data_IF_773181783137
#
_entry.id   IF_773181783137
#
_cell.length_a   1.000
_cell.length_b   1.000
_cell.length_c   1.000
_cell.angle_alpha   90.00
_cell.angle_beta   90.00
_cell.angle_gamma   90.00
#
_symmetry.space_group_name_H-M   'P 1'
#
loop_
_entity.id
_entity.type
_entity.pdbx_description
1 polymer ?
#
# COMPACT_ATOMS: atom_id res chain seq x y z
N UNK A 1 -22.07 22.73 -4.62
CA UNK A 1 -21.12 21.98 -3.90
C UNK A 1 -21.94 21.15 -2.49
N UNK A 2 -21.54 19.81 -2.72
CA UNK A 2 -22.19 19.38 -1.52
C UNK A 2 -21.37 18.91 -0.22
N UNK A 3 -21.90 19.21 1.07
CA UNK A 3 -21.55 18.86 2.22
C UNK A 3 -21.30 17.18 2.56
N UNK A 4 -19.87 16.79 2.97
CA UNK A 4 -20.09 15.59 2.94
C UNK A 4 -19.38 15.03 4.83
N UNK A 5 -20.26 14.48 5.29
CA UNK A 5 -19.81 14.47 6.92
C UNK A 5 -20.18 12.68 7.01
N UNK A 6 -19.06 13.10 7.56
CA UNK A 6 -18.55 11.00 8.02
C UNK A 6 -19.21 10.77 9.59
N UNK A 7 -19.54 9.44 9.72
CA UNK A 7 -19.76 8.97 10.97
C UNK A 7 -19.09 9.59 12.22
N UNK A 8 -17.61 9.80 11.64
CA UNK A 8 -16.67 10.16 12.87
C UNK A 8 -16.87 11.97 13.11
N UNK A 9 -17.88 12.49 12.52
CA UNK A 9 -18.31 13.49 12.84
C UNK A 9 -17.69 14.88 11.56
N UNK A 10 -16.54 14.54 11.54
CA UNK A 10 -15.88 15.28 10.42
C UNK A 10 -16.81 15.77 9.25
N UNK A 11 -16.55 16.85 8.29
CA UNK A 11 -17.02 17.35 7.04
C UNK A 11 -16.05 17.87 6.35
N UNK A 12 -16.67 17.85 5.01
CA UNK A 12 -15.83 18.53 4.07
C UNK A 12 -16.94 18.91 2.73
N UNK A 13 -16.61 19.76 2.00
CA UNK A 13 -17.05 20.38 0.72
C UNK A 13 -16.61 19.45 -0.24
N UNK A 14 -17.54 18.55 -1.37
CA UNK A 14 -16.84 18.90 -2.32
C UNK A 14 -17.68 19.25 -4.05
N UNK A 15 -16.59 19.27 -5.02
CA UNK A 15 -17.18 19.64 -6.18
C UNK A 15 -18.17 19.12 -6.86
N UNK A 16 -18.38 18.91 -8.25
CA UNK A 16 -19.24 18.39 -9.07
C UNK A 16 -18.11 17.36 -10.21
N UNK A 17 -16.97 17.97 -9.95
CA UNK A 17 -16.01 17.44 -10.77
C UNK A 17 -14.71 17.10 -9.94
N UNK A 18 -14.43 16.96 -8.76
CA UNK A 18 -13.72 16.06 -8.00
C UNK A 18 -14.37 14.80 -6.97
N UNK A 19 -13.26 14.04 -7.42
CA UNK A 19 -13.86 12.51 -6.07
C UNK A 19 -14.16 13.11 -4.89
N UNK A 20 -14.50 12.10 -3.68
CA UNK A 20 -14.72 12.56 -2.31
C UNK A 20 -13.32 11.96 -1.82
N UNK A 21 -12.57 11.33 -2.48
CA UNK A 21 -10.75 11.21 -1.92
C UNK A 21 -10.36 12.50 -2.13
N UNK A 22 -10.36 13.01 -3.08
CA UNK A 22 -9.72 14.18 -3.41
C UNK A 22 -10.03 15.29 -2.55
N UNK A 23 -11.26 15.71 -2.89
CA UNK A 23 -11.84 16.36 -1.73
C UNK A 23 -11.75 16.57 -0.04
N UNK A 24 -11.51 15.16 -0.27
CA UNK A 24 -10.84 14.70 1.65
C UNK A 24 -9.97 15.29 1.64
N UNK A 25 -9.01 15.12 0.19
CA UNK A 25 -7.89 15.17 0.78
C UNK A 25 -7.30 16.88 1.03
N UNK A 26 -8.18 17.43 0.18
CA UNK A 26 -7.39 19.05 0.20
C UNK A 26 -8.42 19.42 0.78
N UNK A 27 -9.33 19.25 1.63
CA UNK A 27 -9.55 19.69 3.35
C UNK A 27 -9.37 18.61 4.56
N UNK A 28 -7.72 18.54 4.27
CA UNK A 28 -7.32 17.63 5.13
C UNK A 28 -7.93 16.49 6.30
N UNK A 29 -9.13 15.79 5.40
CA UNK A 29 -9.77 14.78 5.82
C UNK A 29 -9.21 13.83 5.18
N UNK A 30 -8.82 12.61 6.14
CA UNK A 30 -8.24 11.30 6.22
C UNK A 30 -9.16 10.26 5.45
N UNK A 31 -9.07 9.75 4.20
CA UNK A 31 -9.58 8.38 4.08
C UNK A 31 -9.18 7.89 3.50
N UNK A 32 -9.34 6.37 3.86
CA UNK A 32 -7.96 5.58 3.42
C UNK A 32 -8.63 5.36 1.80
N UNK A 33 -6.95 4.80 1.24
CA UNK A 33 -6.66 4.54 0.05
C UNK A 33 -5.49 4.34 -0.33
N UNK A 34 -5.47 3.53 -1.90
CA UNK A 34 -4.44 2.80 -2.10
C UNK A 34 -3.93 3.41 -3.76
N UNK A 35 -5.01 2.83 -4.75
CA UNK A 35 -4.14 3.20 -6.06
C UNK A 35 -5.30 4.42 -6.66
N UNK A 36 -6.10 4.98 -6.08
CA UNK A 36 -7.12 6.20 -6.86
C UNK A 36 -7.76 6.12 -8.13
N UNK A 37 -7.82 4.46 -8.49
CA UNK A 37 -7.96 4.24 -9.76
C UNK A 37 -9.64 3.63 -9.71
N UNK A 38 -10.23 3.25 -8.82
CA UNK A 38 -11.66 2.19 -9.03
C UNK A 38 -11.04 0.93 -8.66
N UNK A 39 -10.20 0.49 -8.44
CA UNK A 39 -9.88 -0.82 -8.37
C UNK A 39 -9.35 -1.62 -7.50
N UNK A 40 -8.51 -1.01 -6.33
CA UNK A 40 -7.93 -1.67 -4.89
C UNK A 40 -9.05 -2.53 -3.87
N UNK A 41 -10.67 -1.53 -3.91
CA UNK A 41 -11.34 -1.44 -3.12
C UNK A 41 -10.67 -0.93 -1.64
N UNK A 42 -9.58 -0.21 -1.19
CA UNK A 42 -9.28 0.21 0.14
C UNK A 42 -9.78 1.65 -0.01
N UNK A 43 -10.32 2.20 -0.68
CA UNK A 43 -11.27 3.22 -0.18
C UNK A 43 -12.60 3.07 -0.11
N UNK A 44 -13.33 1.78 0.02
CA UNK A 44 -14.28 1.94 -0.16
C UNK A 44 -14.62 2.41 1.13
N UNK A 45 -16.30 2.82 1.52
CA UNK A 45 -17.03 3.68 2.22
C UNK A 45 -18.49 3.13 1.92
N UNK A 46 -19.29 3.27 2.99
CA UNK A 46 -20.60 3.02 2.62
C UNK A 46 -21.47 4.62 2.78
N UNK A 47 -22.90 4.82 2.07
CA UNK A 47 -23.43 5.43 1.93
C UNK A 47 -24.48 5.26 2.90
N UNK A 48 -24.59 6.08 3.87
CA UNK A 48 -25.39 5.86 4.86
C UNK A 48 -26.91 6.98 4.31
N UNK A 49 -26.30 8.01 3.81
CA UNK A 49 -27.89 8.76 3.17
C UNK A 49 -26.89 9.52 2.15
N UNK A 50 -28.38 10.26 0.73
CA UNK A 50 -27.53 11.15 -0.12
C UNK A 50 -27.15 10.16 -1.24
N UNK A 51 -26.62 11.34 -2.32
CA UNK A 51 -26.48 10.42 -3.65
C UNK A 51 -25.04 10.68 -4.01
N UNK A 52 -24.71 10.07 -5.20
CA UNK A 52 -23.29 9.87 -5.42
C UNK A 52 -23.38 9.73 -7.05
N UNK A 53 -22.26 10.29 -8.05
CA UNK A 53 -22.15 10.28 -9.22
C UNK A 53 -20.51 9.49 -9.59
N UNK A 54 -20.83 8.43 -10.66
CA UNK A 54 -19.24 8.40 -10.72
C UNK A 54 -18.50 8.49 -11.67
N UNK A 55 -17.69 9.11 -11.69
CA UNK A 55 -16.64 9.89 -12.40
C UNK A 55 -15.17 8.92 -12.65
N UNK A 56 -14.77 7.87 -11.99
CA UNK A 56 -14.24 7.22 -12.62
C UNK A 56 -14.73 5.54 -12.50
N UNK A 57 -14.24 4.87 -13.92
CA UNK A 57 -14.69 3.20 -13.68
C UNK A 57 -14.55 2.66 -12.04
N UNK A 58 -15.56 2.15 -11.56
CA UNK A 58 -15.80 1.47 -10.59
C UNK A 58 -15.91 0.52 -9.98
N UNK A 59 -14.54 -0.63 -10.08
CA UNK A 59 -14.56 -2.09 -10.49
C UNK A 59 -13.70 -2.69 -9.44
N UNK A 60 -13.45 -2.34 -8.31
CA UNK A 60 -12.88 -2.74 -7.22
C UNK A 60 -14.04 -3.15 -5.94
N UNK A 61 -15.72 -3.12 -6.92
CA UNK A 61 -16.37 -3.30 -5.80
C UNK A 61 -17.67 -4.59 -6.83
N UNK A 62 -17.97 -5.46 -6.27
CA UNK A 62 -19.14 -6.23 -6.66
C UNK A 62 -20.01 -5.67 -6.59
N UNK A 63 -21.43 -6.12 -7.67
CA UNK A 63 -22.60 -5.78 -7.85
C UNK A 63 -23.35 -5.66 -6.27
N UNK A 64 -23.19 -6.57 -5.79
CA UNK A 64 -23.62 -6.78 -4.30
C UNK A 64 -23.36 -5.46 -3.44
N UNK A 65 -22.23 -5.35 -3.22
CA UNK A 65 -21.49 -4.50 -2.68
C UNK A 65 -22.36 -2.80 -2.75
N UNK A 66 -22.58 -2.92 -4.22
CA UNK A 66 -22.71 -1.16 -4.48
C UNK A 66 -24.49 -1.11 -4.46
N UNK A 67 -24.90 -2.63 -4.74
CA UNK A 67 -26.31 -2.34 -4.48
C UNK A 67 -26.90 -2.12 -2.69
N UNK A 68 -26.09 -2.31 -1.63
CA UNK A 68 -25.86 -2.67 -0.50
C UNK A 68 -25.45 -1.30 0.34
N UNK A 69 -25.42 -0.43 -1.16
CA UNK A 69 -24.63 1.07 -0.58
C UNK A 69 -23.22 1.47 -0.63
N UNK A 70 -22.29 0.78 -0.72
CA UNK A 70 -20.94 0.83 -0.95
C UNK A 70 -20.32 1.52 -2.21
N UNK A 71 -19.61 1.90 -2.04
CA UNK A 71 -18.91 3.04 -3.14
C UNK A 71 -17.61 3.02 -2.67
N UNK A 72 -16.71 3.36 -4.02
CA UNK A 72 -15.16 3.90 -3.74
C UNK A 72 -15.36 5.30 -3.89
N UNK A 73 -14.39 5.48 -2.76
CA UNK A 73 -14.57 7.23 -2.55
C UNK A 73 -13.57 7.85 -3.65
N UNK A 74 -13.05 7.22 -4.16
CA UNK A 74 -11.49 7.56 -5.40
C UNK A 74 -12.72 7.56 -6.94
N UNK A 75 -13.89 7.13 -6.86
CA UNK A 75 -14.83 6.85 -8.11
C UNK A 75 -15.72 7.92 -8.21
N UNK A 76 -16.10 8.39 -6.75
CA UNK A 76 -17.49 9.14 -7.28
C UNK A 76 -17.31 10.43 -6.58
N UNK A 77 -18.67 10.99 -7.07
CA UNK A 77 -18.68 12.86 -6.60
C UNK A 77 -20.07 12.59 -5.66
N UNK A 78 -20.13 13.61 -5.10
CA UNK A 78 -21.47 13.50 -4.52
C UNK A 78 -22.31 14.51 -5.31
N UNK A 79 -24.09 13.95 -5.58
CA UNK A 79 -24.73 14.78 -6.51
C UNK A 79 -26.00 15.58 -5.51
N UNK A 80 -25.50 15.21 -3.87
CA UNK A 80 -26.24 16.14 -2.57
C UNK A 80 -25.74 15.84 -1.74
N UNK A 81 -25.52 16.14 -0.29
CA UNK A 81 -25.19 16.41 0.72
C UNK A 81 -25.02 14.84 1.11
N UNK A 82 -24.18 14.58 1.51
CA UNK A 82 -23.95 12.94 1.71
C UNK A 82 -23.48 12.69 3.42
N UNK A 83 -24.16 11.71 3.91
CA UNK A 83 -23.92 11.09 5.02
C UNK A 83 -22.91 10.07 4.81
N UNK A 84 -21.11 9.47 5.26
CA UNK A 84 -20.83 8.34 4.80
C UNK A 84 -20.17 7.76 5.96
N UNK A 85 -20.26 6.62 6.15
CA UNK A 85 -19.24 5.39 6.75
C UNK A 85 -17.97 4.62 6.83
N UNK A 86 -17.01 5.33 7.00
CA UNK A 86 -16.13 4.74 6.84
C UNK A 86 -14.96 4.79 7.59
N UNK A 87 -13.53 3.87 7.17
CA UNK A 87 -13.14 3.10 8.32
C UNK A 87 -11.75 4.45 8.83
N UNK A 88 -12.23 4.11 10.09
CA UNK A 88 -11.00 5.30 11.18
C UNK A 88 -9.79 4.69 10.65
N UNK A 89 -8.70 5.83 10.63
CA UNK A 89 -7.54 5.58 10.25
C UNK A 89 -6.97 5.93 11.69
N UNK A 90 -7.39 5.65 12.49
CA UNK A 90 -6.87 5.54 14.17
C UNK A 90 -6.80 6.56 14.59
N UNK A 91 -7.27 7.88 13.93
CA UNK A 91 -6.71 8.93 14.68
C UNK A 91 -5.28 9.33 14.28
N UNK A 92 -4.92 9.03 13.08
CA UNK A 92 -3.68 9.63 12.93
C UNK A 92 -3.11 10.52 12.08
N UNK A 93 -2.77 11.30 12.38
CA UNK A 93 -2.44 12.46 11.54
C UNK A 93 -1.69 12.44 9.74
N UNK A 94 -2.12 12.16 8.83
CA UNK A 94 -1.66 12.00 7.35
C UNK A 94 -0.72 13.10 7.31
N UNK A 95 0.57 12.77 7.15
CA UNK A 95 1.47 13.73 6.82
C UNK A 95 1.04 14.63 5.13
N UNK A 96 1.21 15.74 4.81
CA UNK A 96 0.93 16.68 3.78
C UNK A 96 1.84 16.22 2.69
N UNK A 97 1.19 16.04 1.44
CA UNK A 97 1.77 15.79 0.24
C UNK A 97 2.19 16.86 -0.21
N UNK A 98 3.42 16.99 -0.77
CA UNK A 98 4.84 18.08 -1.31
C UNK A 98 5.76 17.31 -2.66
N UNK A 99 5.40 18.50 -3.22
CA UNK A 99 6.69 18.02 -4.72
C UNK A 99 8.22 18.61 -4.53
N UNK A 100 9.10 17.62 -4.55
CA UNK A 100 10.15 18.10 -3.74
C UNK A 100 11.24 17.93 -4.70
N UNK A 101 12.35 18.27 -5.13
CA UNK A 101 13.51 17.73 -5.90
C UNK A 101 14.47 16.48 -4.99
N UNK A 102 14.78 16.02 -5.83
CA UNK A 102 15.81 14.65 -5.46
C UNK A 102 16.56 14.12 -6.24
N UNK A 103 17.76 13.13 -5.78
CA UNK A 103 18.63 13.01 -6.39
C UNK A 103 18.66 11.52 -6.50
N UNK A 104 19.26 10.65 -7.07
CA UNK A 104 19.45 9.13 -6.91
C UNK A 104 21.19 9.54 -6.34
N UNK A 105 21.17 8.66 -5.01
CA UNK A 105 21.87 8.30 -3.95
C UNK A 105 22.55 7.19 -4.39
N UNK A 106 21.94 5.98 -5.14
CA UNK A 106 22.26 4.39 -5.18
C UNK A 106 21.78 3.69 -5.82
N UNK A 107 21.99 2.86 -6.56
CA UNK A 107 21.30 2.12 -7.86
C UNK A 107 21.98 0.94 -7.75
N UNK A 108 21.11 -0.53 -6.84
CA UNK A 108 21.87 -1.72 -6.68
C UNK A 108 20.54 -2.29 -7.27
N UNK A 109 21.64 -3.72 -8.04
CA UNK A 109 20.74 -4.77 -8.48
C UNK A 109 20.02 -6.09 -7.30
N UNK A 110 19.23 -5.68 -7.09
CA UNK A 110 18.14 -7.15 -5.71
C UNK A 110 17.97 -8.05 -6.50
N UNK A 111 17.45 -8.44 -7.55
CA UNK A 111 16.65 -9.32 -8.12
C UNK A 111 17.02 -9.53 -9.97
N UNK A 112 17.11 -10.22 -10.46
CA UNK A 112 16.98 -10.54 -12.43
C UNK A 112 16.26 -8.78 -12.51
N UNK A 113 15.36 -9.02 -12.32
CA UNK A 113 14.46 -7.79 -12.79
C UNK A 113 13.51 -6.65 -11.77
N UNK A 114 14.56 -6.68 -10.26
CA UNK A 114 14.23 -5.49 -9.59
C UNK A 114 15.19 -5.10 -8.47
N UNK A 115 15.65 -3.59 -8.75
CA UNK A 115 16.25 -2.57 -8.33
C UNK A 115 16.05 -2.42 -6.98
N UNK A 116 17.31 -1.73 -5.93
CA UNK A 116 16.99 -1.06 -5.30
C UNK A 116 17.30 0.31 -5.46
N UNK A 117 16.66 1.42 -5.44
CA UNK A 117 16.67 3.14 -5.23
C UNK A 117 17.18 3.46 -4.25
N UNK A 118 17.96 4.26 -3.73
CA UNK A 118 17.77 5.38 -2.76
C UNK A 118 17.95 6.79 -3.21
N UNK A 119 17.01 7.63 -3.01
CA UNK A 119 16.66 8.84 -2.92
C UNK A 119 17.51 9.77 -1.91
N UNK A 120 18.26 10.60 -2.55
CA UNK A 120 18.59 11.82 -1.30
C UNK A 120 17.52 13.13 -1.74
N UNK A 121 17.07 13.81 -0.58
CA UNK A 121 16.80 15.14 -0.82
C UNK A 121 17.41 16.02 -0.41
N UNK A 122 17.54 17.91 -0.79
CA UNK A 122 17.92 18.51 -0.62
C UNK A 122 18.34 18.90 1.09
N UNK A 123 20.00 19.29 1.32
CA UNK A 123 20.26 19.61 2.72
C UNK A 123 19.20 19.58 3.90
N UNK A 124 18.14 20.39 3.50
CA UNK A 124 17.22 21.35 4.85
C UNK A 124 15.71 20.64 4.11
N UNK A 125 15.41 20.08 3.73
CA UNK A 125 14.37 19.16 3.07
C UNK A 125 14.27 17.65 3.68
N UNK A 126 13.22 17.87 4.80
CA UNK A 126 12.98 16.40 5.41
C UNK A 126 11.40 16.28 4.77
N UNK A 127 11.16 14.96 4.02
CA UNK A 127 9.82 14.51 3.72
C UNK A 127 9.14 13.88 5.02
N UNK A 128 8.30 14.12 6.00
CA UNK A 128 7.66 13.46 6.86
C UNK A 128 6.75 12.10 6.01
N UNK A 129 6.92 10.94 6.52
CA UNK A 129 6.16 9.93 6.07
C UNK A 129 5.93 8.93 6.94
N UNK A 130 4.50 8.00 6.98
CA UNK A 130 4.54 6.92 7.39
C UNK A 130 4.92 5.65 7.03
N UNK A 131 5.74 4.97 8.06
CA UNK A 131 6.44 3.66 7.09
C UNK A 131 5.08 2.93 6.41
N UNK A 132 5.00 2.43 5.45
CA UNK A 132 4.30 1.66 4.45
C UNK A 132 3.52 2.85 3.58
N UNK A 133 3.29 4.05 3.57
CA UNK A 133 3.25 5.25 2.62
C UNK A 133 4.13 4.64 1.39
N UNK A 134 3.38 5.74 0.13
CA UNK A 134 4.16 5.53 -1.00
C UNK A 134 4.51 6.74 -1.51
N UNK A 135 5.53 7.10 -2.37
CA UNK A 135 5.70 8.67 -3.23
C UNK A 135 5.36 8.31 -4.79
N UNK A 136 5.24 9.38 -5.53
CA UNK A 136 5.15 9.56 -6.82
C UNK A 136 6.75 9.94 -7.39
N UNK A 137 6.85 8.79 -8.03
CA UNK A 137 8.60 9.52 -8.87
C UNK A 137 7.97 10.07 -10.37
N UNK A 138 8.34 11.33 -10.03
CA UNK A 138 8.32 12.06 -11.39
C UNK A 138 9.52 11.97 -12.63
N UNK A 139 9.89 11.45 -13.17
CA UNK A 139 10.69 10.73 -13.83
C UNK A 139 11.08 12.02 -15.33
N UNK A 140 12.00 11.34 -16.21
CA UNK A 140 12.03 12.35 -17.29
C UNK A 140 10.98 12.19 -18.54
N UNK A 141 10.39 13.47 -18.89
CA UNK A 141 9.25 13.67 -19.79
C UNK A 141 7.97 13.80 -19.19
N UNK A 142 8.38 14.23 -17.75
CA UNK A 142 7.15 14.32 -16.82
C UNK A 142 6.29 13.25 -16.09
N UNK A 143 7.05 12.36 -17.05
CA UNK A 143 6.13 10.47 -16.31
C UNK A 143 6.14 10.20 -15.15
N UNK A 144 4.69 10.07 -14.16
CA UNK A 144 4.44 9.60 -13.39
C UNK A 144 4.72 8.17 -12.80
N UNK A 145 5.24 7.75 -11.54
CA UNK A 145 4.79 6.48 -11.27
C UNK A 145 4.60 5.90 -9.95
N UNK A 146 4.24 5.58 -8.91
CA UNK A 146 3.90 5.35 -7.72
C UNK A 146 5.04 4.08 -7.21
N UNK A 147 5.44 4.59 -6.20
CA UNK A 147 6.52 3.91 -5.68
C UNK A 147 6.49 3.55 -4.24
N UNK A 148 6.15 2.29 -3.11
CA UNK A 148 6.10 2.49 -2.01
C UNK A 148 7.84 2.67 -1.03
N UNK A 149 7.31 3.40 -0.37
CA UNK A 149 8.72 3.70 0.79
C UNK A 149 9.02 2.11 1.33
N UNK A 150 10.17 1.48 1.35
CA UNK A 150 11.16 0.44 1.42
C UNK A 150 11.91 0.45 3.05
N UNK A 151 11.84 1.79 3.44
CA UNK A 151 12.24 1.92 4.77
C UNK A 151 11.51 2.91 5.57
N UNK A 152 12.15 2.89 6.90
CA UNK A 152 11.33 3.95 8.23
C UNK A 152 11.90 4.63 7.84
N UNK A 153 11.34 6.18 8.55
CA UNK A 153 12.08 7.68 8.43
C UNK A 153 13.68 7.84 9.03
N UNK A 154 15.00 8.06 8.78
CA UNK A 154 16.19 7.90 8.66
C UNK A 154 16.75 9.07 8.84
N UNK A 155 17.29 9.31 9.96
CA UNK A 155 18.49 10.43 10.58
C UNK A 155 18.95 11.23 8.48
N UNK A 156 19.10 10.33 7.96
CA UNK A 156 19.96 10.87 6.95
C UNK A 156 19.14 11.42 5.49
N UNK A 157 17.60 10.87 6.03
CA UNK A 157 16.40 11.66 5.33
C UNK A 157 16.34 10.89 3.89
N UNK A 158 16.83 9.65 3.76
CA UNK A 158 16.94 8.72 2.43
C UNK A 158 15.88 8.08 2.21
N UNK A 159 15.66 7.95 1.34
CA UNK A 159 13.76 7.32 1.02
C UNK A 159 14.76 5.92 -0.12
N UNK A 160 14.05 4.85 0.52
CA UNK A 160 14.63 3.39 -0.39
C UNK A 160 13.14 3.68 -1.08
N UNK A 161 13.69 2.67 -2.41
CA UNK A 161 12.82 1.74 -3.49
C UNK A 161 12.78 0.37 -4.08
N UNK A 162 11.50 -0.52 -3.93
CA UNK A 162 12.37 -1.23 -4.72
C UNK A 162 11.04 -1.18 -6.09
N UNK A 163 12.30 -1.69 -7.18
CA UNK A 163 11.39 -1.30 -8.34
C UNK A 163 11.14 -2.43 -9.35
N UNK A 164 10.36 -3.32 -9.54
CA UNK A 164 10.36 -4.30 -10.63
C UNK A 164 10.30 -3.72 -11.77
N UNK A 165 10.99 -4.66 -12.77
CA UNK A 165 10.90 -4.39 -14.51
C UNK A 165 9.36 -4.81 -14.51
N UNK A 166 8.61 -3.75 -15.64
CA UNK A 166 7.42 -4.09 -15.95
C UNK A 166 7.75 -4.03 -17.22
N UNK A 167 7.35 -4.92 -18.59
CA UNK A 167 7.34 -5.23 -19.75
C UNK A 167 7.17 -4.06 -20.60
N UNK A 168 7.58 -3.88 -21.78
CA UNK A 168 7.70 -2.12 -22.41
C UNK A 168 7.00 -1.53 -20.95
N UNK A 169 7.17 -1.62 -20.11
CA UNK A 169 7.22 0.16 -18.93
C UNK A 169 7.79 1.52 -19.20
N UNK A 170 7.21 2.38 -19.66
CA UNK A 170 7.87 3.26 -19.83
C UNK A 170 9.14 4.04 -18.42
N UNK A 171 8.62 3.75 -17.37
CA UNK A 171 9.74 4.33 -16.41
C UNK A 171 10.38 3.44 -15.83
N UNK A 172 10.16 1.75 -16.37
CA UNK A 172 10.67 0.59 -16.23
C UNK A 172 12.36 0.91 -17.17
N UNK A 173 12.16 1.44 -18.30
CA UNK A 173 13.24 1.34 -19.21
C UNK A 173 14.22 2.62 -18.60
N UNK A 174 13.31 3.95 -18.29
CA UNK A 174 14.33 4.91 -17.02
C UNK A 174 15.13 3.99 -16.05
N UNK A 175 14.45 3.13 -15.16
CA UNK A 175 15.21 2.54 -14.36
C UNK A 175 16.41 1.96 -15.04
N UNK A 176 16.14 0.58 -15.20
CA UNK A 176 16.90 -0.28 -15.96
C UNK A 176 18.01 0.40 -16.86
N UNK A 177 17.79 0.93 -17.81
CA UNK A 177 18.62 1.26 -18.89
C UNK A 177 19.22 2.99 -18.96
N UNK A 178 18.63 3.99 -18.12
CA UNK A 178 19.27 5.04 -18.41
C UNK A 178 18.79 5.68 -16.89
N UNK A 179 19.17 5.56 -16.15
CA UNK A 179 19.23 5.98 -14.72
C UNK A 179 20.67 5.92 -14.28
N UNK A 180 21.19 7.03 -13.42
CA UNK A 180 22.28 6.93 -13.29
C UNK A 180 22.38 8.10 -11.82
N UNK A 181 23.64 7.29 -11.37
CA UNK A 181 23.79 8.14 -9.52
C UNK A 181 23.82 9.43 -10.11
N UNK A 182 23.29 10.28 -9.06
CA UNK A 182 23.32 12.02 -9.35
C UNK A 182 22.00 12.66 -10.19
N UNK A 183 21.37 11.08 -11.15
CA UNK A 183 20.15 11.90 -11.53
C UNK A 183 19.26 12.29 -10.86
N UNK A 184 18.93 13.93 -11.18
CA UNK A 184 17.98 14.92 -10.63
C UNK A 184 16.75 14.16 -11.16
N UNK A 185 15.21 14.12 -9.99
CA UNK A 185 14.18 13.82 -10.09
C UNK A 185 13.06 14.33 -9.14
N UNK A 186 12.16 14.84 -9.58
CA UNK A 186 10.91 15.07 -8.20
C UNK A 186 10.63 13.85 -7.87
N UNK A 187 9.59 14.00 -6.77
CA UNK A 187 8.89 13.27 -6.22
C UNK A 187 7.80 14.30 -5.66
N UNK A 188 6.33 13.37 -5.53
CA UNK A 188 5.12 13.84 -4.61
C UNK A 188 4.82 13.08 -3.92
N UNK A 189 4.52 13.28 -2.73
CA UNK A 189 4.29 12.79 -1.52
C UNK A 189 4.66 13.19 -0.33
N UNK A 190 4.41 12.50 1.00
CA UNK A 190 3.96 10.98 0.66
C UNK A 190 2.51 10.75 0.27
N UNK A 191 2.10 9.54 -0.06
CA UNK A 191 0.51 9.57 -0.30
C UNK A 191 0.57 8.10 0.25
N UNK A 192 -0.45 7.28 0.35
CA UNK A 192 -1.25 6.23 0.65
C UNK A 192 -1.12 6.58 1.91
N UNK A 193 -2.88 5.03 2.14
CA UNK A 193 -2.75 4.86 3.86
C UNK A 193 -2.51 3.75 4.36
N UNK A 194 -1.69 2.61 3.66
CA UNK A 194 -1.09 1.33 4.64
C UNK A 194 0.08 2.07 5.34
N UNK A 195 -0.39 1.82 6.34
CA UNK A 195 0.27 1.87 7.33
C UNK A 195 -0.08 1.48 8.68
N UNK A 196 0.43 1.06 9.73
CA UNK A 196 0.22 0.71 11.32
C UNK A 196 -1.07 0.95 11.54
N UNK A 197 -2.06 0.69 11.83
CA UNK A 197 -2.96 1.11 12.95
C UNK A 197 -2.87 0.32 14.56
N UNK A 198 -3.95 0.67 15.15
CA UNK A 198 -3.68 -0.30 16.35
C UNK A 198 -3.44 -1.33 16.77
N UNK A 199 -2.25 -1.98 16.69
CA UNK A 199 -1.51 -2.93 16.71
C UNK A 199 -1.01 -3.81 17.79
N UNK A 200 -1.60 -2.97 19.19
CA UNK A 200 -0.92 -3.48 20.54
C UNK A 200 -1.71 -4.60 20.67
N UNK A 201 -0.70 -5.80 21.25
CA UNK A 201 -1.32 -7.05 22.13
C UNK A 201 -2.10 -7.87 20.77
N UNK A 202 -2.20 -7.42 19.25
CA UNK A 202 -2.80 -8.34 18.05
C UNK A 202 -1.42 -8.98 17.34
N UNK A 203 -1.82 -10.30 16.86
CA UNK A 203 -1.26 -11.17 16.35
C UNK A 203 -0.48 -10.29 14.45
N UNK A 204 0.15 -9.81 14.44
CA UNK A 204 0.67 -8.90 13.42
C UNK A 204 1.27 -9.85 11.91
N UNK A 205 0.78 -9.90 11.01
CA UNK A 205 1.01 -10.79 9.76
C UNK A 205 1.01 -10.11 8.69
N UNK A 206 1.84 -9.99 8.13
CA UNK A 206 2.11 -8.90 6.72
C UNK A 206 2.34 -10.63 5.62
N UNK A 207 1.03 -10.38 4.96
CA UNK A 207 1.61 -10.87 3.46
C UNK A 207 1.96 -10.05 2.06
N UNK A 208 3.22 -10.44 1.40
CA UNK A 208 4.01 -9.53 0.79
C UNK A 208 3.84 -10.93 -0.83
N UNK A 209 3.95 -10.11 -1.80
CA UNK A 209 4.06 -10.83 -3.15
C UNK A 209 5.40 -9.80 -3.57
N UNK A 210 6.35 -10.21 -4.32
CA UNK A 210 7.32 -9.39 -5.22
C UNK A 210 8.17 -8.52 -3.97
N UNK A 211 7.96 -7.12 -5.37
CA UNK A 211 8.08 -6.12 -4.13
C UNK A 211 6.75 -5.23 -3.06
N UNK A 212 6.07 -5.94 -2.78
CA UNK A 212 5.19 -5.34 -1.83
C UNK A 212 5.81 -5.95 -0.87
N UNK A 213 7.07 -6.53 -0.58
CA UNK A 213 7.65 -6.21 0.80
C UNK A 213 7.93 -4.82 0.83
N UNK A 214 8.51 -4.08 0.06
CA UNK A 214 9.35 -2.72 0.02
C UNK A 214 8.55 -2.14 1.52
N UNK A 215 7.15 -1.86 1.66
CA UNK A 215 6.39 -1.46 2.61
C UNK A 215 6.38 -1.81 3.61
N UNK A 216 6.40 -3.20 3.76
CA UNK A 216 6.61 -4.12 4.57
C UNK A 216 7.70 -4.10 5.83
N UNK A 217 8.87 -4.01 4.46
CA UNK A 217 9.99 -3.58 5.30
C UNK A 217 10.22 -2.41 6.04
N UNK A 218 9.84 -1.31 5.17
CA UNK A 218 9.31 -0.04 5.88
C UNK A 218 8.49 -0.04 7.31
N UNK A 219 7.35 -0.59 7.59
CA UNK A 219 6.62 -1.15 8.79
C UNK A 219 7.82 -2.05 10.16
N UNK A 220 8.30 -2.81 9.49
CA UNK A 220 9.20 -3.23 10.63
C UNK A 220 10.16 -2.43 11.05
N UNK A 221 11.09 -1.91 10.37
CA UNK A 221 12.11 -0.98 10.66
C UNK A 221 11.22 0.55 11.41
N UNK A 222 9.96 0.36 11.48
CA UNK A 222 9.53 1.60 12.30
C UNK A 222 9.34 1.19 13.76
N UNK A 223 8.68 -0.75 13.72
CA UNK A 223 8.10 -1.30 15.14
C UNK A 223 9.36 -0.49 16.20
N UNK A 224 10.45 -0.25 16.46
CA UNK A 224 11.67 -0.52 17.59
C UNK A 224 10.97 0.94 17.96
N UNK A 225 10.29 2.58 17.36
CA UNK A 225 10.20 3.50 17.55
C UNK A 225 9.12 3.83 18.56
N UNK A 226 7.98 2.73 18.59
CA UNK A 226 7.00 2.29 19.26
C UNK A 226 7.03 2.16 20.61
N UNK A 227 6.52 2.73 21.56
CA UNK A 227 6.55 2.43 22.70
C UNK A 227 5.82 0.93 23.22
N UNK A 228 6.33 0.36 24.43
CA UNK A 228 6.01 -0.61 24.61
C UNK A 228 4.45 -1.12 24.69
N UNK A 229 4.05 -0.59 25.38
CA UNK A 229 2.60 -0.72 24.96
C UNK A 229 1.91 -0.80 23.73
N UNK A 230 2.36 -0.52 22.74
CA UNK A 230 2.12 0.22 21.10
C UNK A 230 2.48 -1.44 20.42
N UNK A 231 3.55 -2.16 21.12
CA UNK A 231 4.24 -2.69 20.71
C UNK A 231 2.90 -4.47 19.75
N UNK A 232 2.87 -5.63 18.86
CA UNK A 232 2.21 -6.29 19.09
C UNK A 232 2.44 -7.27 19.53
N UNK A 233 1.89 -8.34 19.72
CA UNK A 233 1.77 -9.53 20.38
C UNK A 233 2.92 -10.65 19.92
N UNK A 234 2.42 -10.66 18.60
CA UNK A 234 3.17 -11.74 17.67
C UNK A 234 3.48 -10.91 16.00
N UNK A 235 4.71 -11.46 15.39
CA UNK A 235 5.16 -11.12 13.74
C UNK A 235 5.16 -11.91 13.30
N UNK A 236 4.27 -11.97 12.00
CA UNK A 236 4.80 -13.29 11.40
C UNK A 236 5.09 -12.51 9.79
N UNK A 237 5.84 -12.66 8.85
CA UNK A 237 5.95 -12.06 7.50
C UNK A 237 5.51 -13.51 6.60
N UNK A 238 5.10 -13.68 5.75
CA UNK A 238 4.85 -14.63 4.48
C UNK A 238 4.92 -14.02 3.57
N UNK A 239 5.77 -13.94 2.27
CA UNK A 239 6.63 -13.67 1.02
C UNK A 239 6.52 -14.25 0.32
N UNK A 240 5.80 -14.20 -0.68
CA UNK A 240 5.18 -14.90 -1.87
C UNK A 240 5.99 -14.39 -2.97
N UNK A 241 6.63 -15.43 -3.87
CA UNK A 241 7.75 -15.28 -5.03
C UNK A 241 7.57 -16.21 -6.19
N UNK A 242 7.78 -15.70 -7.49
CA UNK A 242 7.93 -16.87 -8.38
C UNK A 242 8.97 -17.74 -8.02
N UNK A 243 10.34 -17.26 -7.96
CA UNK A 243 11.14 -17.92 -7.71
C UNK A 243 12.17 -17.40 -6.63
N UNK A 244 12.97 -18.66 -6.02
CA UNK A 244 13.84 -18.33 -4.86
C UNK A 244 14.55 -16.76 -5.08
N UNK A 245 15.06 -16.90 -5.97
CA UNK A 245 15.82 -15.15 -6.02
C UNK A 245 15.45 -14.26 -6.36
N UNK A 246 13.66 -14.00 -6.24
CA UNK A 246 12.65 -13.40 -6.21
C UNK A 246 12.87 -12.94 -4.70
N UNK A 247 13.07 -14.14 -3.68
CA UNK A 247 13.21 -13.42 -2.66
C UNK A 247 14.53 -12.57 -1.68
N UNK A 248 15.19 -11.96 -2.79
CA UNK A 248 16.32 -10.87 -2.65
C UNK A 248 16.99 -9.84 -1.62
N UNK A 249 16.29 -10.68 -0.07
CA UNK A 249 16.68 -10.11 1.30
C UNK A 249 16.46 -10.85 2.29
N UNK A 250 17.17 -10.90 3.17
CA UNK A 250 16.82 -11.63 4.52
C UNK A 250 15.75 -11.22 5.46
N UNK A 251 14.48 -10.90 5.76
CA UNK A 251 13.40 -10.52 5.99
C UNK A 251 13.36 -11.20 7.81
N UNK A 252 14.18 -12.47 8.10
CA UNK A 252 13.85 -13.02 9.59
C UNK A 252 15.13 -12.11 9.84
N UNK A 253 15.68 -10.93 9.67
CA UNK A 253 16.63 -10.27 9.90
C UNK A 253 15.99 -8.96 10.92
N UNK A 254 15.03 -8.54 9.82
CA UNK A 254 14.06 -7.49 10.19
C UNK A 254 13.65 -7.19 11.64
N UNK A 255 13.74 -6.24 12.32
CA UNK A 255 12.85 -6.12 13.85
C UNK A 255 11.71 -6.11 13.79
N UNK A 256 11.98 -7.80 14.99
CA UNK A 256 10.57 -8.26 15.43
C UNK A 256 10.09 -8.97 14.81
N UNK A 257 10.65 -9.56 13.63
CA UNK A 257 10.07 -10.73 13.21
C UNK A 257 10.05 -11.90 13.50
N UNK A 258 9.17 -12.86 14.28
CA UNK A 258 9.03 -14.10 14.83
C UNK A 258 8.92 -15.25 13.96
N UNK A 259 8.08 -14.81 13.24
CA UNK A 259 8.25 -16.08 11.92
C UNK A 259 8.35 -15.58 10.47
N UNK A 260 9.03 -16.01 9.86
CA UNK A 260 9.07 -15.99 8.40
C UNK A 260 8.87 -17.39 7.58
N UNK A 261 8.33 -16.97 6.64
CA UNK A 261 7.44 -18.05 5.98
C UNK A 261 8.09 -17.85 4.21
N UNK A 262 9.01 -17.77 3.58
CA UNK A 262 9.44 -17.50 2.16
C UNK A 262 8.44 -18.83 1.08
N UNK A 263 7.30 -18.37 0.42
CA UNK A 263 6.53 -18.82 -0.52
C UNK A 263 6.43 -18.92 -1.64
N UNK A 264 7.06 -20.35 -2.34
CA UNK A 264 7.61 -20.13 -4.22
C UNK A 264 6.23 -20.68 -4.81
N UNK A 265 5.70 -19.71 -6.10
CA UNK A 265 4.45 -20.05 -6.65
C UNK A 265 5.13 -20.80 -7.75
N UNK A 266 6.67 -20.87 -8.38
CA UNK A 266 6.90 -21.65 -9.24
C UNK A 266 8.37 -21.95 -8.96
N UNK A 267 8.14 -23.13 -7.81
CA UNK A 267 9.38 -23.40 -7.06
C UNK A 267 10.28 -24.72 -8.05
N UNK A 268 11.62 -24.90 -7.96
CA UNK A 268 12.37 -25.94 -8.36
C UNK A 268 12.31 -27.09 -7.27
N UNK A 269 12.37 -27.83 -7.95
CA UNK A 269 12.46 -29.41 -7.28
C UNK A 269 12.93 -29.38 -6.06
N UNK A 270 14.46 -28.83 -5.72
CA UNK A 270 14.94 -28.57 -4.75
C UNK A 270 14.44 -27.58 -3.82
N UNK A 271 13.12 -26.98 -4.02
CA UNK A 271 12.81 -26.35 -2.87
C UNK A 271 12.44 -27.16 -2.05
N UNK A 272 12.61 -26.64 -0.25
CA UNK A 272 12.40 -27.73 0.64
C UNK A 272 10.98 -26.65 1.57
N UNK A 273 11.05 -25.56 0.62
CA UNK A 273 10.06 -24.34 1.82
C UNK A 273 8.72 -24.23 1.52
N UNK A 274 7.86 -23.42 1.86
CA UNK A 274 6.31 -23.40 1.08
C UNK A 274 6.32 -23.43 -0.35
N UNK A 275 5.18 -23.75 -0.47
CA UNK A 275 5.40 -23.87 -2.33
C UNK A 275 3.25 -23.13 -2.31
N UNK A 276 3.15 -22.92 -3.84
CA UNK A 276 1.54 -22.17 -3.64
C UNK A 276 1.34 -20.52 -3.30
N UNK A 277 0.23 -20.24 -2.70
CA UNK A 277 0.35 -18.75 -2.60
C UNK A 277 0.00 -18.41 -1.81
N UNK A 278 0.34 -17.24 -0.56
CA UNK A 278 0.66 -16.85 0.33
C UNK A 278 -0.61 -16.96 1.27
N UNK A 279 -1.99 -16.28 0.90
CA UNK A 279 -3.01 -16.88 2.00
C UNK A 279 -3.38 -18.61 2.36
N UNK A 280 -2.97 -19.32 1.49
CA UNK A 280 -3.12 -20.71 2.06
C UNK A 280 -2.13 -21.49 2.49
N UNK A 281 -0.75 -20.63 2.30
CA UNK A 281 -0.14 -21.06 3.42
C UNK A 281 -0.06 -20.45 4.75
N UNK A 282 -0.60 -19.15 4.69
CA UNK A 282 -0.83 -18.86 6.07
C UNK A 282 -2.23 -19.69 6.60
N UNK A 283 -3.00 -20.29 6.28
CA UNK A 283 -3.99 -20.91 6.61
C UNK A 283 -3.79 -22.57 7.27
N UNK A 284 -2.62 -23.06 6.55
CA UNK A 284 -1.87 -24.11 7.32
C UNK A 284 -0.84 -23.98 8.10
N UNK A 285 -0.41 -22.79 8.34
CA UNK A 285 0.31 -21.38 9.81
C UNK A 285 -0.23 -21.55 11.04
N UNK A 286 -1.38 -20.55 10.83
CA UNK A 286 -2.11 -19.95 11.60
C UNK A 286 -3.35 -20.24 11.49
N UNK A 287 -3.94 -21.15 12.88
CA UNK A 287 -5.72 -21.36 12.82
C UNK A 287 -6.85 -20.87 13.37
N UNK A 288 -6.33 -20.00 13.70
CA UNK A 288 -6.97 -18.82 14.33
C UNK A 288 -6.59 -16.98 14.00
N UNK A 289 -7.42 -16.79 13.83
CA UNK A 289 -7.26 -15.52 13.04
C UNK A 289 -8.22 -14.43 13.85
N UNK A 290 -8.94 -14.84 14.55
CA UNK A 290 -9.34 -13.62 15.33
C UNK A 290 -9.19 -12.38 16.08
N UNK A 291 -7.56 -12.73 16.81
CA UNK A 291 -6.53 -11.62 17.00
C UNK A 291 -5.74 -10.99 16.12
N UNK A 292 -5.95 -11.64 14.81
CA UNK A 292 -4.73 -11.12 13.86
C UNK A 292 -4.98 -9.82 13.21
N UNK A 293 -4.03 -9.03 12.93
CA UNK A 293 -4.81 -7.76 11.98
C UNK A 293 -3.16 -8.50 10.66
N UNK A 294 -3.78 -8.17 9.64
CA UNK A 294 -2.99 -8.67 8.62
C UNK A 294 -2.55 -7.43 7.39
N UNK A 295 -1.36 -7.31 6.90
CA UNK A 295 -1.15 -6.17 6.15
C UNK A 295 -0.60 -7.14 5.08
N UNK A 296 -1.83 -6.55 3.76
CA UNK A 296 -1.17 -7.45 2.81
C UNK A 296 -0.70 -6.43 1.94
N UNK A 297 0.42 -6.63 0.99
CA UNK A 297 0.56 -5.86 -0.49
C UNK A 297 1.39 -6.89 -1.61
N UNK A 298 0.94 -6.11 -2.73
CA UNK A 298 1.02 -7.09 -3.86
C UNK A 298 0.94 -6.94 -5.08
N UNK A 299 -0.17 -7.85 -5.85
CA UNK A 299 -0.86 -7.97 -6.95
C UNK A 299 -2.58 -7.80 -6.44
N UNK A 300 -2.92 -7.01 -7.41
CA UNK A 300 -4.42 -7.04 -7.15
C UNK A 300 -5.13 -8.15 -6.84
N UNK A 301 -4.32 -9.10 -7.61
CA UNK A 301 -5.30 -10.90 -7.61
C UNK A 301 -5.15 -11.33 -6.41
N UNK A 302 -3.86 -10.89 -5.77
CA UNK A 302 -3.57 -11.79 -4.84
C UNK A 302 -4.49 -11.03 -3.79
N UNK A 303 -4.63 -9.55 -3.14
CA UNK A 303 -4.95 -9.01 -2.52
C UNK A 303 -6.80 -9.36 -2.46
N UNK A 304 -7.32 -9.32 -3.32
CA UNK A 304 -8.55 -10.06 -3.55
C UNK A 304 -8.53 -11.25 -3.07
N UNK A 305 -8.06 -12.16 -3.76
CA UNK A 305 -7.24 -13.63 -3.33
C UNK A 305 -7.83 -13.57 -1.68
N UNK A 306 -6.83 -13.41 -0.78
CA UNK A 306 -6.18 -13.28 0.29
C UNK A 306 -7.64 -12.12 1.26
N UNK A 307 -8.06 -11.71 1.10
CA UNK A 307 -9.06 -11.02 1.94
C UNK A 307 -10.35 -11.90 1.72
N UNK A 308 -10.69 -12.60 1.15
CA UNK A 308 -11.81 -13.35 0.83
C UNK A 308 -11.44 -14.88 1.76
N UNK A 309 -10.29 -15.39 1.42
CA UNK A 309 -9.78 -16.59 2.37
C UNK A 309 -9.67 -16.55 3.23
N UNK A 310 -9.26 -15.29 3.73
CA UNK A 310 -9.12 -15.39 5.38
C UNK A 310 -10.25 -14.66 6.16
N UNK A 311 -11.20 -13.72 5.40
CA UNK A 311 -12.41 -13.57 5.98
C UNK A 311 -13.39 -15.11 5.72
N UNK A 312 -13.10 -15.79 5.07
CA UNK A 312 -13.79 -17.16 5.31
C UNK A 312 -13.64 -17.77 6.47
N UNK A 313 -12.12 -17.69 6.56
CA UNK A 313 -11.23 -18.11 7.81
C UNK A 313 -11.72 -17.59 8.98
N UNK A 314 -12.63 -17.05 9.44
CA UNK A 314 -12.68 -15.82 10.29
C UNK A 314 -12.24 -14.97 10.71
N UNK A 315 -11.14 -14.04 10.15
CA UNK A 315 -10.66 -13.15 10.15
C UNK A 315 -11.38 -11.77 10.01
N UNK A 316 -11.63 -11.21 11.22
CA UNK A 316 -12.78 -9.71 10.85
C UNK A 316 -12.24 -8.71 9.93
N UNK A 317 -12.74 -8.45 8.61
CA UNK A 317 -12.79 -7.76 7.19
C UNK A 317 -12.28 -6.28 7.66
N UNK A 318 -12.44 -5.99 9.09
CA UNK A 318 -11.77 -4.48 9.17
C UNK A 318 -10.29 -4.64 9.90
N UNK A 319 -10.00 -6.12 10.22
CA UNK A 319 -8.51 -5.90 10.36
C UNK A 319 -7.54 -6.61 9.11
N UNK A 320 -8.40 -6.38 7.76
CA UNK A 320 -7.58 -6.53 6.47
C UNK A 320 -7.07 -5.31 5.80
N UNK A 321 -5.93 -5.00 6.15
CA UNK A 321 -5.25 -3.94 5.60
C UNK A 321 -4.51 -4.18 4.32
N UNK A 322 -4.48 -3.66 3.26
CA UNK A 322 -4.27 -3.75 2.05
C UNK A 322 -3.14 -2.62 1.06
N UNK A 323 -2.54 -3.02 0.28
CA UNK A 323 -1.95 -2.12 -0.61
C UNK A 323 -1.39 -2.47 -1.90
N UNK A 324 -2.76 -2.05 -3.20
CA UNK A 324 -2.75 -3.06 -4.43
C UNK A 324 -2.12 -2.22 -5.34
N UNK A 325 -0.85 -3.12 -5.97
CA UNK A 325 0.22 -2.49 -7.36
C UNK A 325 -0.65 -2.94 -8.52
N UNK A 326 -1.45 -2.10 -8.74
CA UNK A 326 -2.27 -2.22 -10.28
C UNK A 326 -1.18 -1.12 -11.36
N UNK A 327 -1.32 -2.21 -12.55
CA UNK A 327 -0.81 -1.52 -13.63
C UNK A 327 -1.33 -0.18 -14.06
N UNK A 328 -0.49 0.54 -14.23
CA UNK A 328 -1.58 2.18 -14.77
C UNK A 328 -1.24 2.11 -16.54
N UNK A 329 -0.54 1.01 -17.17
CA UNK A 329 -0.66 0.57 -18.71
C UNK A 329 -1.97 0.24 -18.79
N UNK A 330 -2.70 0.68 -20.02
CA UNK A 330 -3.42 -0.38 -20.53
C UNK A 330 -3.02 -2.09 -20.90
N UNK A 331 -3.13 -2.89 -20.33
CA UNK A 331 -3.45 -4.44 -20.57
C UNK A 331 -3.68 -4.48 -21.72
N UNK A 332 -2.76 -4.43 -22.95
CA UNK A 332 -3.20 -4.57 -24.60
C UNK A 332 -3.82 -6.50 -24.09
N UNK A 333 -5.11 -6.44 -24.70
CA UNK A 333 -5.80 -7.65 -24.76
C UNK A 333 -5.16 -8.90 -25.60
#
# INVERSE_FOLDING_TARGET
MALITLSSGKSFETSSDSTILDSATQSHVGLPYSCKTGRCSTCKCKVVSGETKVLVAELGLTEVEKSDGWILSCARTATTDLVLEVEDLGGVAIPEAKTLACRISSLETLAPDVIKVVLRLPPNVALNFIPGQYIDVIGPGGIRRSYSLANAPKADNTLELHIRAVEKGVMSQYWFNQSTVNNLLRLHGPQGTFFLRKIAQRDLIFLATGTGIAPVKAMLEGLPTLSEDQQPQSITVIWGARHEHDLYFDVASLPGVQKYIPVLSRAEATWQGEQGYVQDVLLRHISDLRNAVVYACGSDSMIHSAKSTLTAASLNSHNFYSDAFVCSGTLAQ
#
